data_IF_450220695809
#
_entry.id   IF_450220695809
#
_cell.length_a   1.000
_cell.length_b   1.000
_cell.length_c   1.000
_cell.angle_alpha   90.00
_cell.angle_beta   90.00
_cell.angle_gamma   90.00
#
_symmetry.space_group_name_H-M   'P 1'
#
loop_
_entity.id
_entity.type
_entity.pdbx_description
1 polymer ?
#
# COMPACT_ATOMS: atom_id res chain seq x y z
N UNK A 1 9.68 -3.16 -17.13
CA UNK A 1 9.81 -3.00 -15.91
C UNK A 1 10.94 -3.94 -15.33
N UNK A 2 12.18 -3.23 -15.68
CA UNK A 2 13.53 -3.30 -15.09
C UNK A 2 13.89 -4.15 -14.03
N UNK A 3 13.05 -3.33 -12.95
CA UNK A 3 13.25 -3.99 -11.24
C UNK A 3 11.97 -4.34 -10.40
N UNK A 4 11.34 -4.75 -11.24
CA UNK A 4 10.23 -5.63 -10.37
C UNK A 4 10.36 -6.49 -9.35
N UNK A 5 11.66 -7.43 -9.97
CA UNK A 5 11.65 -8.60 -8.90
C UNK A 5 12.48 -8.15 -7.61
N UNK A 6 13.42 -7.11 -7.94
CA UNK A 6 14.17 -6.30 -6.90
C UNK A 6 13.45 -6.19 -5.88
N UNK A 7 12.45 -4.90 -6.30
CA UNK A 7 11.23 -4.52 -5.32
C UNK A 7 10.72 -5.09 -4.25
N UNK A 8 10.01 -6.60 -5.44
CA UNK A 8 9.33 -7.32 -4.75
C UNK A 8 10.07 -8.02 -3.58
N UNK A 9 11.39 -8.32 -4.01
CA UNK A 9 12.25 -8.94 -3.01
C UNK A 9 12.61 -8.12 -1.62
N UNK A 10 12.91 -7.12 -1.98
CA UNK A 10 13.50 -5.98 -0.80
C UNK A 10 12.31 -5.77 0.19
N UNK A 11 11.12 -5.75 -0.83
CA UNK A 11 9.45 -5.64 0.42
C UNK A 11 9.34 -6.80 1.29
N UNK A 12 9.70 -8.13 0.79
CA UNK A 12 9.31 -9.59 1.28
C UNK A 12 10.47 -9.79 2.44
N UNK A 13 11.81 -9.13 1.63
CA UNK A 13 12.60 -9.20 3.33
C UNK A 13 12.66 -8.56 4.42
N UNK A 14 12.12 -6.97 4.04
CA UNK A 14 11.37 -6.22 5.04
C UNK A 14 10.29 -6.88 5.86
N UNK A 15 9.61 -7.11 5.42
CA UNK A 15 7.93 -8.40 5.85
C UNK A 15 8.69 -9.15 7.06
N UNK A 16 9.83 -10.10 6.49
CA UNK A 16 10.07 -11.22 7.17
C UNK A 16 10.88 -10.46 8.44
N UNK A 17 11.99 -9.42 7.80
CA UNK A 17 12.41 -9.22 9.26
C UNK A 17 11.47 -8.30 10.87
N UNK A 18 10.19 -7.46 10.09
CA UNK A 18 9.28 -7.78 10.89
C UNK A 18 8.80 -8.64 11.68
N UNK A 19 8.87 -9.49 10.99
CA UNK A 19 8.19 -10.59 11.85
C UNK A 19 9.38 -12.15 12.37
N UNK A 20 10.48 -11.48 12.39
CA UNK A 20 11.63 -12.16 13.12
C UNK A 20 12.20 -11.33 14.27
N UNK A 21 11.86 -10.42 14.39
CA UNK A 21 12.12 -9.55 16.22
C UNK A 21 11.56 -10.23 16.79
N UNK A 22 12.59 -9.82 18.35
CA UNK A 22 11.89 -10.64 19.90
C UNK A 22 10.39 -10.31 20.16
N UNK A 23 9.89 -9.39 19.77
CA UNK A 23 8.53 -8.81 19.57
C UNK A 23 7.87 -8.71 18.51
N UNK A 24 6.91 -9.49 18.55
CA UNK A 24 6.30 -9.69 17.11
C UNK A 24 5.98 -7.88 16.69
N UNK A 25 5.94 -6.85 15.59
CA UNK A 25 5.92 -5.46 15.28
C UNK A 25 4.48 -5.91 14.95
N UNK A 26 3.08 -6.43 15.45
CA UNK A 26 2.13 -6.69 13.97
C UNK A 26 1.57 -5.63 13.24
N UNK A 27 1.98 -4.11 13.92
CA UNK A 27 1.44 -3.08 13.15
C UNK A 27 2.48 -2.76 11.50
N UNK A 28 4.08 -3.25 12.25
CA UNK A 28 4.68 -2.89 10.35
C UNK A 28 4.28 -3.68 10.08
N UNK A 29 4.27 -5.11 10.21
CA UNK A 29 4.06 -6.36 9.91
C UNK A 29 2.78 -6.14 8.88
N UNK A 30 1.81 -5.63 9.45
CA UNK A 30 0.59 -5.64 8.70
C UNK A 30 0.41 -4.36 7.45
N UNK A 31 1.32 -3.54 7.98
CA UNK A 31 1.81 -2.16 6.72
C UNK A 31 2.44 -2.79 5.52
N UNK A 32 3.38 -3.14 5.92
CA UNK A 32 4.82 -4.00 5.47
C UNK A 32 3.63 -5.21 3.80
N UNK A 33 3.02 -5.86 5.26
CA UNK A 33 1.98 -6.96 4.09
C UNK A 33 1.62 -6.23 3.08
N UNK A 34 0.61 -4.94 3.67
CA UNK A 34 -0.51 -4.31 2.41
C UNK A 34 0.58 -3.96 1.26
N UNK A 35 1.54 -3.58 1.69
CA UNK A 35 2.29 -2.65 0.41
C UNK A 35 2.87 -3.75 -0.60
N UNK A 36 3.63 -4.95 0.15
CA UNK A 36 3.64 -5.66 -1.07
C UNK A 36 2.59 -7.15 -1.85
N UNK A 37 1.37 -7.17 -0.61
CA UNK A 37 0.42 -7.55 -1.67
C UNK A 37 -0.05 -6.48 -2.68
N UNK A 38 -0.07 -5.68 -3.16
CA UNK A 38 -0.53 -4.67 -3.71
C UNK A 38 0.41 -4.41 -4.78
N UNK A 39 1.56 -4.21 -4.30
CA UNK A 39 2.61 -4.41 -5.50
C UNK A 39 2.77 -5.88 -6.30
N UNK A 40 2.45 -7.08 -5.56
CA UNK A 40 2.32 -7.55 -6.34
C UNK A 40 1.01 -8.30 -7.15
N UNK A 41 -0.23 -7.75 -7.14
CA UNK A 41 -0.99 -7.25 -7.73
C UNK A 41 -0.97 -6.42 -8.74
N UNK A 42 -0.83 -5.23 -8.30
CA UNK A 42 0.02 -4.49 -9.28
C UNK A 42 0.85 -5.21 -10.67
N UNK A 43 1.89 -5.79 -10.06
CA UNK A 43 3.00 -6.11 -11.25
C UNK A 43 2.24 -7.24 -11.76
N UNK A 44 1.55 -7.98 -11.34
CA UNK A 44 0.72 -9.29 -12.28
C UNK A 44 -0.35 -8.86 -12.94
N UNK A 45 -1.41 -7.91 -12.59
CA UNK A 45 -2.43 -7.47 -13.68
C UNK A 45 -1.17 -6.26 -14.74
N UNK A 46 -0.42 -5.94 -14.47
CA UNK A 46 0.60 -4.91 -15.65
C UNK A 46 0.78 -6.22 -16.81
N UNK A 47 1.94 -6.94 -15.75
CA UNK A 47 2.36 -8.13 -16.90
C UNK A 47 1.18 -8.85 -17.62
N UNK A 48 -0.04 -9.14 -17.50
CA UNK A 48 -0.79 -9.91 -18.02
C UNK A 48 -1.17 -8.86 -19.32
N UNK A 49 -1.45 -7.52 -19.27
CA UNK A 49 -1.63 -6.46 -20.12
C UNK A 49 -0.45 -6.49 -21.04
N UNK A 50 0.88 -6.43 -20.53
CA UNK A 50 1.91 -5.99 -21.70
C UNK A 50 2.07 -6.88 -21.81
N UNK A 51 1.80 -8.21 -21.71
CA UNK A 51 1.47 -9.56 -22.47
C UNK A 51 0.66 -9.12 -24.15
N UNK A 52 -0.40 -8.99 -23.65
CA UNK A 52 -1.36 -8.44 -24.48
C UNK A 52 -0.74 -7.23 -26.06
N UNK A 53 0.65 -6.81 -25.51
CA UNK A 53 0.77 -6.01 -26.68
C UNK A 53 0.51 -4.83 -26.02
N UNK A 54 -0.16 -3.76 -25.24
CA UNK A 54 0.01 -2.73 -24.19
C UNK A 54 1.24 -2.57 -23.39
N UNK A 55 1.51 -0.92 -23.70
CA UNK A 55 2.77 -0.22 -22.92
C UNK A 55 2.31 -0.52 -21.38
N UNK A 56 3.33 -0.69 -20.84
CA UNK A 56 3.48 -0.51 -19.55
C UNK A 56 3.28 0.51 -18.87
N UNK A 57 3.15 1.81 -18.98
CA UNK A 57 2.68 3.30 -19.30
C UNK A 57 1.20 2.77 -18.90
N UNK A 58 0.74 2.58 -20.52
CA UNK A 58 -1.14 2.47 -20.78
C UNK A 58 -1.34 1.57 -19.75
N UNK A 59 -1.14 -0.17 -19.23
CA UNK A 59 -0.93 -0.70 -18.36
C UNK A 59 -1.65 -0.52 -16.85
N UNK A 60 -0.25 0.35 -16.55
CA UNK A 60 -0.42 1.27 -15.25
C UNK A 60 -2.00 2.40 -15.49
N UNK A 61 -1.72 3.16 -16.40
CA UNK A 61 -3.26 3.70 -16.20
C UNK A 61 -4.27 2.82 -16.37
N UNK A 62 -4.58 1.97 -17.16
CA UNK A 62 -5.86 0.80 -17.24
C UNK A 62 -6.18 0.36 -15.71
N UNK A 63 -4.74 -0.05 -15.03
CA UNK A 63 -4.79 -0.74 -13.29
C UNK A 63 -5.69 0.63 -12.66
N UNK A 64 -4.94 1.83 -12.77
CA UNK A 64 -5.10 2.41 -11.78
C UNK A 64 -6.75 3.08 -11.88
N UNK A 65 -7.57 2.93 -13.30
CA UNK A 65 -8.62 3.54 -13.36
C UNK A 65 -9.82 2.11 -13.23
N UNK A 66 -9.06 1.00 -13.35
CA UNK A 66 -9.99 -0.52 -12.87
C UNK A 66 -10.06 -0.40 -10.95
N UNK A 67 -8.70 -0.11 -10.14
CA UNK A 67 -9.14 0.35 -9.11
C UNK A 67 -10.23 1.46 -8.61
N UNK A 68 -9.73 2.50 -8.65
CA UNK A 68 -10.90 3.59 -8.97
C UNK A 68 -12.12 3.60 -9.86
N UNK A 69 -12.37 2.77 -9.88
CA UNK A 69 -13.63 2.13 -10.78
C UNK A 69 -14.67 2.87 -9.86
N UNK A 70 -16.10 3.40 -10.08
CA UNK A 70 -17.09 3.54 -9.84
C UNK A 70 -18.38 3.30 -10.34
N UNK A 71 -19.63 2.78 -10.05
CA UNK A 71 -20.77 3.18 -10.63
C UNK A 71 -21.88 3.73 -10.00
N UNK A 72 -22.74 4.48 -10.32
CA UNK A 72 -23.40 5.42 -10.11
C UNK A 72 -24.87 4.39 -8.69
N UNK A 73 -24.34 4.92 -7.38
CA UNK A 73 -25.44 3.73 -6.41
C UNK A 73 -24.74 3.48 -5.91
N UNK A 74 -23.20 2.77 -5.91
CA UNK A 74 -22.63 2.67 -5.22
C UNK A 74 -21.80 3.43 -3.83
N UNK A 75 -21.71 3.02 -2.36
CA UNK A 75 -20.81 3.69 -1.82
C UNK A 75 -19.50 3.60 -1.20
N UNK A 76 -19.01 2.49 -1.77
CA UNK A 76 -17.73 2.12 -1.91
C UNK A 76 -17.64 1.35 -3.15
N UNK A 77 -15.71 1.78 -3.29
CA UNK A 77 -14.78 1.25 -4.54
C UNK A 77 -14.72 -0.33 -4.29
N UNK A 78 -15.56 -1.20 -5.17
CA UNK A 78 -15.56 -2.53 -5.24
C UNK A 78 -14.45 -2.77 -5.36
N UNK A 79 -13.77 -2.63 -6.27
CA UNK A 79 -12.35 -3.10 -6.30
C UNK A 79 -11.21 -2.67 -5.39
N UNK A 80 -10.84 -1.38 -4.77
CA UNK A 80 -10.71 -1.47 -3.59
C UNK A 80 -10.65 -2.66 -3.02
N UNK A 81 -12.25 -2.18 -2.34
CA UNK A 81 -12.28 -3.25 -1.05
C UNK A 81 -12.29 -4.68 -1.19
N UNK A 82 -11.94 -5.35 -2.62
CA UNK A 82 -11.78 -6.62 -2.96
C UNK A 82 -10.21 -6.92 -2.77
N UNK A 83 -9.67 -5.70 -3.49
CA UNK A 83 -8.20 -6.46 -3.41
C UNK A 83 -7.92 -5.91 -1.83
N UNK A 84 -8.76 -5.49 -0.78
CA UNK A 84 -7.89 -5.26 0.57
C UNK A 84 -8.62 -5.92 1.24
N UNK A 85 -9.36 -6.20 1.01
CA UNK A 85 -9.86 -7.71 2.22
C UNK A 85 -9.48 -9.07 1.28
N UNK A 86 -8.61 -8.80 0.18
CA UNK A 86 -8.08 -10.28 -0.19
C UNK A 86 -6.39 -10.23 0.56
N UNK A 87 -5.53 -8.75 0.34
CA UNK A 87 -4.89 -8.72 1.09
C UNK A 87 -4.70 -9.37 2.75
N UNK A 88 -5.63 -8.67 3.45
CA UNK A 88 -6.27 -8.98 4.37
C UNK A 88 -5.98 -10.86 4.80
N UNK A 89 -7.05 -11.55 4.07
CA UNK A 89 -7.45 -12.99 3.99
C UNK A 89 -6.07 -13.47 3.54
N UNK A 90 -4.95 -12.93 3.03
CA UNK A 90 -4.17 -13.83 2.67
C UNK A 90 -2.59 -13.60 3.85
N UNK A 91 -3.16 -12.62 4.64
CA UNK A 91 -2.10 -12.28 5.65
C UNK A 91 -1.42 -13.18 6.49
N UNK A 92 0.06 -13.67 6.32
CA UNK A 92 0.18 -15.04 7.16
C UNK A 92 0.37 -15.20 8.56
N UNK A 93 -0.18 -14.05 9.16
CA UNK A 93 -0.10 -14.26 11.07
C UNK A 93 -1.29 -14.16 11.46
N UNK A 94 -2.11 -14.92 11.45
CA UNK A 94 -3.64 -15.18 11.25
C UNK A 94 -3.51 -15.32 13.21
N UNK A 95 -2.60 -15.61 14.13
CA UNK A 95 -2.28 -15.02 15.67
C UNK A 95 -2.35 -14.40 16.35
N UNK A 96 -1.92 -12.79 15.23
CA UNK A 96 -1.96 -11.73 15.76
C UNK A 96 -3.01 -10.76 16.41
N UNK A 97 -2.63 -10.59 17.00
CA UNK A 97 -4.02 -9.75 17.52
C UNK A 97 -5.02 -8.57 16.85
N UNK A 98 -3.78 -8.04 15.97
CA UNK A 98 -4.24 -6.95 15.38
C UNK A 98 -4.97 -7.64 14.17
N UNK A 99 -4.61 -8.71 13.69
CA UNK A 99 -5.34 -9.44 12.74
C UNK A 99 -6.66 -9.53 12.96
N UNK A 100 -6.70 -10.71 13.77
CA UNK A 100 -7.66 -11.02 14.40
C UNK A 100 -8.89 -10.24 14.77
N UNK A 101 -8.62 -8.75 15.10
CA UNK A 101 -9.60 -7.51 15.32
C UNK A 101 -10.04 -7.25 14.40
N UNK A 102 -9.13 -7.13 13.28
CA UNK A 102 -8.97 -6.14 11.93
C UNK A 102 -10.51 -7.63 11.39
N UNK A 103 -9.70 -8.78 11.15
CA UNK A 103 -10.97 -9.60 10.62
C UNK A 103 -12.31 -9.79 11.15
N UNK A 104 -12.16 -9.96 12.21
CA UNK A 104 -13.70 -9.97 13.20
C UNK A 104 -14.83 -8.28 12.89
N UNK A 105 -14.06 -7.78 12.68
CA UNK A 105 -14.66 -6.21 12.50
C UNK A 105 -14.90 -6.15 11.15
N UNK A 106 -14.00 -6.41 9.97
CA UNK A 106 -14.61 -6.73 8.51
C UNK A 106 -15.35 -7.82 8.43
N UNK A 107 -15.60 -8.70 8.74
CA UNK A 107 -16.99 -10.16 8.69
C UNK A 107 -18.36 -9.29 8.98
N UNK A 108 -17.85 -8.09 9.94
CA UNK A 108 -19.15 -7.46 10.57
C UNK A 108 -19.99 -6.61 9.20
N UNK A 109 -19.47 -6.36 8.29
CA UNK A 109 -19.75 -5.41 7.11
C UNK A 109 -19.75 -5.59 6.05
N UNK A 110 -21.17 -6.59 5.71
CA UNK A 110 -20.96 -6.74 3.89
C UNK A 110 -20.17 -6.06 2.68
N UNK A 111 -19.68 -6.32 1.75
CA UNK A 111 -19.13 -5.81 1.14
C UNK A 111 -19.80 -4.72 -0.05
N UNK A 112 -19.82 -3.63 0.01
CA UNK A 112 -20.45 -2.54 -0.92
C UNK A 112 -21.18 -1.64 0.40
N UNK A 113 -20.78 -1.45 1.42
CA UNK A 113 -21.01 -1.33 2.73
C UNK A 113 -19.79 -0.25 3.30
N UNK A 114 -20.26 0.70 4.34
CA UNK A 114 -18.64 1.03 5.07
C UNK A 114 -19.50 0.44 6.71
N UNK A 115 -18.18 0.39 7.31
CA UNK A 115 -16.70 0.66 6.77
C UNK A 115 -16.64 -0.13 6.72
N UNK A 116 -15.50 0.67 4.97
CA UNK A 116 -14.64 -0.44 3.87
C UNK A 116 -13.56 -0.92 5.24
N UNK A 117 -12.76 -1.90 4.50
CA UNK A 117 -11.59 -2.43 4.74
C UNK A 117 -10.33 -1.59 4.59
N UNK A 118 -10.83 -0.77 4.12
CA UNK A 118 -9.72 0.51 4.19
C UNK A 118 -9.63 1.24 5.55
N UNK A 119 -11.26 1.46 5.62
CA UNK A 119 -10.84 1.66 7.32
C UNK A 119 -11.01 1.33 8.22
N UNK A 120 -10.98 0.34 8.19
CA UNK A 120 -10.73 -0.89 9.34
C UNK A 120 -8.85 -0.72 9.10
N UNK A 121 -8.46 -1.12 8.07
CA UNK A 121 -6.74 -1.17 8.01
C UNK A 121 -6.34 0.13 9.01
N UNK A 122 -7.18 1.49 8.40
CA UNK A 122 -6.16 2.77 9.00
C UNK A 122 -6.49 2.83 10.58
N UNK A 123 -7.61 2.28 10.84
CA UNK A 123 -8.39 2.52 12.32
C UNK A 123 -7.85 1.88 13.11
N UNK A 124 -7.08 0.43 12.88
CA UNK A 124 -6.37 -0.62 13.23
C UNK A 124 -4.80 -0.15 13.24
N UNK A 125 -4.28 0.53 12.42
CA UNK A 125 -2.64 0.92 12.17
C UNK A 125 -2.76 1.98 12.90
N UNK A 126 -3.08 3.02 13.16
CA UNK A 126 -3.10 4.32 13.34
C UNK A 126 -3.92 4.73 14.31
N UNK A 127 -5.12 4.07 15.03
CA UNK A 127 -6.06 4.49 15.82
C UNK A 127 -6.82 5.16 15.47
N UNK A 128 -7.93 5.69 16.44
CA UNK A 128 -8.99 6.46 16.04
C UNK A 128 -8.90 7.74 15.65
N UNK A 129 -7.89 8.10 16.29
CA UNK A 129 -7.92 9.97 16.49
C UNK A 129 -7.86 10.08 14.89
N UNK A 130 -6.31 9.37 14.30
CA UNK A 130 -5.81 10.05 12.90
C UNK A 130 -6.48 10.18 12.14
N UNK A 131 -7.72 8.92 11.86
CA UNK A 131 -8.88 8.80 10.89
C UNK A 131 -9.83 9.88 11.32
N UNK A 132 -10.47 10.54 12.41
CA UNK A 132 -10.87 12.00 12.56
C UNK A 132 -9.49 13.15 12.33
N UNK A 133 -8.46 13.43 12.33
CA UNK A 133 -8.08 14.29 12.21
C UNK A 133 -7.97 14.48 10.69
N UNK A 134 -7.06 13.67 9.44
CA UNK A 134 -6.49 13.36 8.54
C UNK A 134 -8.11 14.27 7.61
N UNK A 135 -7.32 15.22 6.61
CA UNK A 135 -8.62 15.69 5.51
C UNK A 135 -7.43 15.10 4.47
N UNK A 136 -7.31 14.18 3.66
CA UNK A 136 -6.79 13.76 2.40
C UNK A 136 -7.79 13.75 1.03
N UNK A 137 -6.95 14.22 0.32
CA UNK A 137 -7.64 14.62 -1.00
C UNK A 137 -8.04 12.83 -1.98
N UNK A 138 -9.00 12.78 -2.27
CA UNK A 138 -10.14 12.02 -2.96
C UNK A 138 -9.46 11.02 -3.48
N UNK A 139 -8.31 12.01 -4.72
CA UNK A 139 -7.70 12.04 -6.09
C UNK A 139 -5.99 11.64 -6.25
N UNK A 140 -5.51 12.40 -5.27
CA UNK A 140 -4.13 12.42 -5.07
C UNK A 140 -3.58 12.20 -3.68
N UNK A 141 -4.83 11.73 -2.82
CA UNK A 141 -4.23 11.76 -1.50
C UNK A 141 -3.33 12.51 -0.48
N UNK A 142 -3.16 13.60 -1.35
CA UNK A 142 -2.49 15.11 -0.42
C UNK A 142 -3.43 15.30 0.69
N UNK A 143 -2.70 15.07 2.25
CA UNK A 143 -2.97 15.92 3.01
C UNK A 143 -3.68 17.37 3.69
N UNK A 144 -3.25 18.34 2.38
CA UNK A 144 -3.67 19.42 2.43
C UNK A 144 -4.76 19.82 1.52
N UNK A 145 -6.30 18.86 1.56
CA UNK A 145 -7.20 18.65 0.21
C UNK A 145 -8.13 20.12 0.46
N UNK A 146 -8.12 21.31 -0.20
CA UNK A 146 -9.41 22.56 0.04
C UNK A 146 -10.61 21.88 -0.41
N UNK A 147 -10.60 20.43 -1.68
CA UNK A 147 -11.68 20.45 -2.64
C UNK A 147 -12.33 18.92 -2.36
N UNK A 148 -13.87 19.29 -1.73
CA UNK A 148 -14.43 18.33 -1.76
C UNK A 148 -15.42 17.77 -2.84
N UNK A 149 -15.72 16.63 -3.14
CA UNK A 149 -16.93 16.13 -3.95
C UNK A 149 -18.35 16.96 -3.56
N UNK A 150 -18.94 17.95 -4.87
CA UNK A 150 -19.70 18.60 -4.42
C UNK A 150 -21.06 17.72 -4.47
N UNK A 151 -21.52 16.70 -4.66
CA UNK A 151 -22.44 16.04 -4.92
C UNK A 151 -22.53 14.73 -3.43
N UNK A 152 -21.26 14.65 -2.81
CA UNK A 152 -21.47 13.31 -1.54
C UNK A 152 -20.46 14.22 -0.41
N UNK A 153 -20.28 15.04 -0.46
CA UNK A 153 -19.17 15.54 0.42
C UNK A 153 -18.27 14.80 1.42
N UNK A 154 -18.04 13.55 0.79
CA UNK A 154 -17.06 12.45 1.48
C UNK A 154 -15.50 12.49 0.42
N UNK A 155 -14.81 12.87 1.76
CA UNK A 155 -12.63 12.41 1.32
C UNK A 155 -12.85 11.21 1.20
N UNK A 156 -11.67 10.53 -0.36
CA UNK A 156 -11.83 9.36 -0.41
C UNK A 156 -10.35 9.61 -0.26
N UNK A 157 -9.77 8.40 0.49
CA UNK A 157 -8.60 7.41 1.43
C UNK A 157 -7.97 7.03 0.69
N UNK A 158 -6.23 7.09 -0.12
CA UNK A 158 -5.49 6.42 -0.25
C UNK A 158 -4.42 5.84 0.45
N UNK A 159 -4.25 4.23 0.34
CA UNK A 159 -3.77 3.60 1.34
C UNK A 159 -2.50 3.43 1.00
N UNK A 160 -2.02 3.73 -0.38
CA UNK A 160 -0.02 4.09 -0.44
C UNK A 160 0.22 5.41 0.04
N UNK A 161 -0.68 6.48 0.29
CA UNK A 161 -0.41 7.67 0.69
C UNK A 161 0.37 8.25 2.19
N UNK A 162 -0.91 7.21 3.17
CA UNK A 162 -0.74 6.73 4.89
C UNK A 162 0.45 6.65 5.00
N UNK A 163 0.35 5.08 4.49
CA UNK A 163 1.82 3.60 4.39
C UNK A 163 2.72 4.26 4.06
N UNK A 164 3.01 5.93 3.15
CA UNK A 164 3.95 6.25 3.14
C UNK A 164 4.53 7.37 4.35
N UNK A 165 3.50 7.97 4.65
CA UNK A 165 3.84 8.92 5.71
C UNK A 165 3.83 8.34 6.62
N UNK A 166 3.91 7.25 7.25
CA UNK A 166 5.14 6.47 8.54
C UNK A 166 5.88 5.46 8.18
N UNK A 167 6.69 5.00 6.65
CA UNK A 167 6.76 4.33 6.00
C UNK A 167 7.56 4.70 4.99
N UNK A 168 8.24 6.23 4.97
CA UNK A 168 8.67 6.74 3.42
C UNK A 168 9.92 5.32 3.21
N UNK A 169 9.41 4.49 2.05
CA UNK A 169 10.68 3.77 1.22
C UNK A 169 11.46 4.51 0.76
N UNK A 170 11.13 5.57 0.68
CA UNK A 170 12.75 7.06 0.39
C UNK A 170 12.94 7.46 1.49
N UNK A 171 13.22 6.65 2.64
CA UNK A 171 13.82 6.92 3.74
C UNK A 171 14.93 5.43 4.01
N UNK A 172 14.69 4.24 3.40
CA UNK A 172 15.48 3.25 3.18
C UNK A 172 16.22 3.43 1.39
N UNK A 173 15.74 4.28 0.56
CA UNK A 173 16.23 4.27 -0.76
C UNK A 173 16.77 5.63 -0.85
N UNK A 174 17.83 6.19 -0.81
CA UNK A 174 18.35 7.34 -1.00
C UNK A 174 18.67 7.62 -2.21
N UNK A 175 18.08 8.25 -3.17
CA UNK A 175 18.07 8.79 -4.43
C UNK A 175 20.06 9.48 -4.27
N UNK A 176 20.92 9.50 -4.91
CA UNK A 176 22.18 9.98 -5.50
C UNK A 176 22.04 10.97 -6.59
N UNK A 177 21.83 11.81 -6.47
CA UNK A 177 22.01 12.32 -7.98
C UNK A 177 23.79 12.70 -8.27
N UNK A 178 24.47 12.02 -8.85
CA UNK A 178 25.97 12.10 -9.49
C UNK A 178 25.71 13.30 -9.89
N UNK A 179 26.29 15.00 -9.34
CA UNK A 179 26.97 16.36 -9.67
C UNK A 179 27.46 16.65 -10.81
N UNK A 180 28.53 15.52 -11.05
CA UNK A 180 29.59 15.69 -12.75
C UNK A 180 28.33 14.93 -13.88
N UNK A 181 27.77 13.38 -13.69
CA UNK A 181 27.35 13.15 -14.80
C UNK A 181 25.43 12.94 -15.06
N UNK A 182 24.86 13.21 -13.91
CA UNK A 182 23.65 13.63 -14.03
C UNK A 182 22.68 12.27 -13.66
N UNK A 183 23.79 11.23 -13.77
CA UNK A 183 23.31 9.88 -13.51
C UNK A 183 22.59 10.22 -12.03
N UNK A 184 21.20 8.78 -11.75
CA UNK A 184 20.54 8.79 -10.57
C UNK A 184 21.14 7.25 -10.15
N UNK A 185 21.69 7.44 -9.06
CA UNK A 185 22.16 6.28 -8.02
C UNK A 185 21.58 6.15 -7.33
N UNK A 186 20.72 4.98 -6.51
CA UNK A 186 20.41 4.47 -5.72
C UNK A 186 21.13 3.92 -4.68
N UNK A 187 20.89 4.60 -3.20
CA UNK A 187 22.00 3.76 -2.41
C UNK A 187 20.66 3.41 -1.43
N UNK A 188 20.86 2.17 -0.10
CA UNK A 188 20.37 2.28 1.00
C UNK A 188 21.15 2.97 2.05
N UNK A 189 19.90 3.21 2.79
CA UNK A 189 20.36 3.96 4.06
C UNK A 189 21.15 2.94 4.79
N UNK A 190 21.96 4.33 5.46
CA UNK A 190 23.14 3.16 6.57
C UNK A 190 22.91 2.39 7.72
N UNK A 191 21.84 2.80 7.85
CA UNK A 191 21.21 1.88 8.51
C UNK A 191 20.64 0.48 8.67
N UNK A 192 20.25 0.48 7.23
CA UNK A 192 20.16 -0.87 6.38
C UNK A 192 20.89 -1.12 5.92
N UNK A 193 22.40 -0.76 6.11
CA UNK A 193 23.89 -1.42 5.14
C UNK A 193 24.29 -2.77 5.50
N UNK A 194 24.04 -3.04 6.40
CA UNK A 194 23.83 -4.66 6.79
C UNK A 194 22.78 -5.73 5.68
N UNK A 195 22.11 -4.89 5.67
CA UNK A 195 21.01 -5.64 4.64
C UNK A 195 21.29 -5.63 3.76
N UNK A 196 21.94 -4.81 2.78
CA UNK A 196 22.27 -4.26 1.73
C UNK A 196 23.78 -5.64 1.11
N UNK A 197 24.49 -5.51 2.04
CA UNK A 197 25.64 -6.21 2.31
C UNK A 197 25.17 -7.86 1.88
N UNK A 198 24.04 -8.36 2.73
CA UNK A 198 23.26 -9.82 2.54
C UNK A 198 22.73 -9.73 1.06
N UNK A 199 22.28 -8.63 0.25
CA UNK A 199 21.69 -8.69 -1.04
C UNK A 199 22.99 -9.01 -2.24
N UNK A 200 24.36 -8.42 -1.27
CA UNK A 200 25.37 -9.06 -2.91
C UNK A 200 26.26 -10.18 -3.21
N UNK A 201 25.79 -11.73 -2.00
CA UNK A 201 26.38 -12.16 -2.39
C UNK A 201 25.49 -13.68 -2.89
#
# INVERSE_FOLDING_TARGET
MKYQKKILYVVDRVFEKQLRCKESNEVMSLKVWVILFVLRDIYKYISELVATGRTAHDACLIYAKHLLAWEPGEQVRKNVEVLLRSAMKAFPYHHSLLYETLVKAMAKTPLGQRPTAFEYIVQGLFGQRLLMASKFCATCGSCAAKKRCPKCKAALYDLLVELSSGFTVSEMFLEKINHITGEREWEVAEEDHDLAQEIAV
#
